data_IF_859644069103
#
_entry.id   IF_859644069103
#
_cell.length_a   1.000
_cell.length_b   1.000
_cell.length_c   1.000
_cell.angle_alpha   90.00
_cell.angle_beta   90.00
_cell.angle_gamma   90.00
#
_symmetry.space_group_name_H-M   'P 1'
#
loop_
_entity.id
_entity.type
_entity.pdbx_description
1 polymer ?
#
# COMPACT_ATOMS: atom_id res chain seq x y z
N UNK A 1 -24.41 -3.74 6.07
CA UNK A 1 -23.78 -4.20 4.91
C UNK A 1 -23.17 -3.01 4.38
N UNK A 2 -21.68 -3.32 3.74
CA UNK A 2 -20.98 -2.03 3.89
C UNK A 2 -21.25 -2.09 1.91
N UNK A 3 -21.51 -0.54 1.65
CA UNK A 3 -21.88 -0.07 0.45
C UNK A 3 -20.49 -0.16 -0.64
N UNK A 4 -20.63 -1.43 -1.26
CA UNK A 4 -19.43 -2.04 -2.51
C UNK A 4 -19.06 -0.87 -3.13
N UNK A 5 -19.30 0.50 -3.48
CA UNK A 5 -18.93 1.75 -3.77
C UNK A 5 -17.99 2.17 -3.26
N UNK A 6 -18.34 2.36 -1.72
CA UNK A 6 -17.38 2.87 -0.72
C UNK A 6 -15.97 1.76 -0.73
N UNK A 7 -16.55 0.79 -0.15
CA UNK A 7 -15.27 -0.44 -0.39
C UNK A 7 -14.37 0.11 -1.33
N UNK A 8 -14.89 -0.08 -2.57
CA UNK A 8 -13.96 0.53 -3.72
C UNK A 8 -13.05 1.39 -3.72
N UNK A 9 -13.95 2.45 -2.82
CA UNK A 9 -13.03 3.77 -3.16
C UNK A 9 -11.94 3.56 -1.76
N UNK A 10 -12.30 3.05 -0.78
CA UNK A 10 -11.39 2.65 0.23
C UNK A 10 -9.92 2.17 -0.20
N UNK A 11 -10.57 0.74 -0.79
CA UNK A 11 -9.32 0.29 -1.79
C UNK A 11 -8.52 0.58 -2.01
N UNK A 12 -8.84 2.05 -3.28
CA UNK A 12 -8.54 2.40 -4.29
C UNK A 12 -7.31 3.36 -3.28
N UNK A 13 -8.13 4.34 -2.35
CA UNK A 13 -7.07 5.19 -1.48
C UNK A 13 -6.10 4.71 -1.10
N UNK A 14 -6.35 3.23 -0.57
CA UNK A 14 -5.00 2.61 0.49
C UNK A 14 -3.89 2.30 -0.34
N UNK A 15 -4.37 1.42 -1.25
CA UNK A 15 -3.46 1.27 -2.86
C UNK A 15 -2.53 2.41 -3.27
N UNK A 16 -3.52 3.65 -3.59
CA UNK A 16 -2.43 4.77 -4.05
C UNK A 16 -1.45 5.01 -3.30
N UNK A 17 -1.86 5.18 -2.03
CA UNK A 17 -0.78 5.60 -1.02
C UNK A 17 0.59 4.82 -0.63
N UNK A 18 -0.01 3.19 -1.06
CA UNK A 18 1.04 2.23 -0.88
C UNK A 18 1.48 2.17 -1.94
N UNK A 19 1.75 2.98 -3.05
CA UNK A 19 2.41 3.15 -4.64
C UNK A 19 3.17 4.22 -4.53
N UNK A 20 2.64 5.46 -4.03
CA UNK A 20 3.18 6.57 -3.86
C UNK A 20 2.30 7.48 -5.07
N UNK A 21 1.13 7.27 -4.86
CA UNK A 21 0.09 7.70 -6.10
C UNK A 21 -1.00 8.49 -4.98
N UNK A 22 -1.61 9.36 -5.78
CA UNK A 22 -2.29 10.23 -4.94
C UNK A 22 -3.90 9.42 -6.00
N UNK A 23 -4.74 8.75 -4.82
CA UNK A 23 -6.26 9.24 -5.33
C UNK A 23 -6.63 10.41 -5.48
N UNK A 24 -8.05 10.33 -6.87
CA UNK A 24 -8.17 11.41 -7.08
C UNK A 24 -8.41 13.26 -6.49
N UNK A 25 -9.35 12.90 -4.93
CA UNK A 25 -8.65 13.56 -4.13
C UNK A 25 -7.39 13.78 -2.96
N UNK A 26 -6.50 14.45 -3.56
CA UNK A 26 -4.66 14.20 -2.99
C UNK A 26 -5.11 14.74 -1.60
N UNK A 27 -4.34 13.92 -1.12
CA UNK A 27 -3.86 14.43 0.13
C UNK A 27 -2.35 15.38 0.34
N UNK A 28 -2.38 15.93 1.02
CA UNK A 28 -0.87 17.19 0.93
C UNK A 28 0.00 16.63 0.09
N UNK A 29 0.94 16.88 -0.55
CA UNK A 29 2.42 16.95 -1.21
C UNK A 29 2.91 16.71 0.73
N UNK A 30 3.59 15.50 0.91
CA UNK A 30 3.89 15.53 2.63
C UNK A 30 5.46 16.51 2.24
N UNK A 31 5.47 17.36 3.04
CA UNK A 31 6.51 18.25 3.09
C UNK A 31 6.59 17.94 4.39
N UNK A 32 8.08 18.40 4.69
CA UNK A 32 8.78 18.31 6.33
C UNK A 32 8.23 19.82 6.52
N UNK A 33 7.89 19.68 7.39
CA UNK A 33 8.17 20.84 8.16
C UNK A 33 9.44 21.76 8.86
N UNK A 34 9.82 22.71 8.59
CA UNK A 34 11.18 23.00 8.73
C UNK A 34 11.80 23.09 10.15
N UNK A 35 10.66 23.08 10.92
CA UNK A 35 10.70 23.04 12.47
C UNK A 35 10.64 21.26 12.62
N UNK A 36 10.34 20.08 11.87
CA UNK A 36 10.08 18.75 12.17
C UNK A 36 11.42 18.02 11.87
N UNK A 37 11.76 16.99 12.56
CA UNK A 37 13.36 16.72 12.32
C UNK A 37 13.01 15.19 11.09
N UNK A 38 14.00 15.04 10.69
CA UNK A 38 13.67 13.90 9.46
C UNK A 38 13.44 13.04 10.05
N UNK A 39 13.34 12.58 10.93
CA UNK A 39 12.49 11.28 12.36
C UNK A 39 11.50 11.37 11.87
N UNK A 40 11.26 12.37 12.54
CA UNK A 40 9.86 12.59 13.03
C UNK A 40 8.90 13.00 11.55
N UNK A 41 9.17 13.43 10.44
CA UNK A 41 8.79 13.15 9.38
C UNK A 41 8.49 12.01 9.03
N UNK A 42 9.71 10.90 8.82
CA UNK A 42 9.54 9.62 8.24
C UNK A 42 8.72 8.71 9.16
N UNK A 43 8.37 8.79 10.62
CA UNK A 43 7.28 8.12 11.66
C UNK A 43 6.06 8.47 11.43
N UNK A 44 5.65 9.83 11.02
CA UNK A 44 4.13 10.40 10.94
C UNK A 44 3.83 10.52 9.27
N UNK A 45 4.64 10.96 7.72
CA UNK A 45 4.48 11.22 6.90
C UNK A 45 3.18 10.28 6.11
N UNK A 46 3.53 8.72 6.14
CA UNK A 46 2.92 7.39 5.64
C UNK A 46 1.71 7.05 6.25
N UNK A 47 1.96 7.24 7.84
CA UNK A 47 1.55 6.70 9.04
C UNK A 47 0.19 7.50 8.67
N UNK A 48 0.37 8.78 8.89
CA UNK A 48 -1.12 9.48 9.07
C UNK A 48 -1.75 9.47 7.85
N UNK A 49 -1.22 9.35 6.61
CA UNK A 49 -2.63 8.40 5.48
C UNK A 49 -2.37 6.92 5.54
N UNK A 50 -1.89 6.29 6.37
CA UNK A 50 -2.17 5.14 6.16
C UNK A 50 -3.06 4.46 7.13
N UNK A 51 -3.08 5.16 8.83
CA UNK A 51 -3.71 4.96 9.48
C UNK A 51 -5.39 4.66 9.73
N UNK A 52 -5.76 5.88 9.07
CA UNK A 52 -6.65 6.20 8.99
C UNK A 52 -7.88 4.77 7.69
N UNK A 53 -6.98 4.84 6.93
CA UNK A 53 -7.48 3.94 6.00
C UNK A 53 -7.30 2.40 6.29
N UNK A 54 -6.10 1.79 7.26
CA UNK A 54 -5.93 0.80 7.63
C UNK A 54 -7.51 0.40 8.79
N UNK A 55 -7.54 1.12 9.94
CA UNK A 55 -8.91 1.15 10.48
C UNK A 55 -10.00 1.25 9.81
N UNK A 56 -10.24 1.90 8.52
CA UNK A 56 -11.81 2.06 7.95
C UNK A 56 -11.62 0.70 7.36
N UNK A 57 -10.59 -0.20 6.35
CA UNK A 57 -10.66 -1.30 6.38
C UNK A 57 -10.88 -2.66 6.65
N UNK A 58 -10.64 -2.84 7.85
CA UNK A 58 -10.71 -3.47 9.60
C UNK A 58 -11.86 -3.36 9.41
N UNK A 59 -12.44 -2.43 9.84
CA UNK A 59 -14.08 -2.06 10.11
C UNK A 59 -14.77 -2.15 8.99
N UNK A 60 -14.72 -2.73 7.78
CA UNK A 60 -15.24 -2.66 6.90
C UNK A 60 -15.22 -4.62 6.57
N UNK A 61 -16.35 -5.02 6.07
CA UNK A 61 -16.63 -6.04 5.63
C UNK A 61 -16.58 -6.27 4.35
N UNK A 62 -15.09 -7.30 3.23
CA UNK A 62 -15.20 -7.14 2.05
C UNK A 62 -16.30 -7.48 0.96
N UNK A 63 -16.69 -6.84 -0.24
CA UNK A 63 -17.70 -7.91 -0.72
C UNK A 63 -17.21 -9.38 -0.82
N UNK A 64 -17.92 -10.44 -1.57
CA UNK A 64 -17.84 -11.66 -1.52
C UNK A 64 -16.75 -11.87 -3.00
N UNK A 65 -15.81 -12.64 -2.48
CA UNK A 65 -14.47 -12.61 -3.78
C UNK A 65 -13.66 -12.18 -3.36
N UNK A 66 -13.48 -10.66 -2.87
CA UNK A 66 -12.74 -10.11 -2.04
C UNK A 66 -11.91 -10.32 -0.82
N UNK A 67 -12.46 -11.26 0.03
CA UNK A 67 -11.73 -11.70 1.34
C UNK A 67 -10.06 -11.29 1.45
N UNK A 68 -9.37 -12.15 0.36
CA UNK A 68 -8.49 -12.56 -0.17
C UNK A 68 -7.18 -11.05 -0.61
N UNK A 69 -8.13 -10.69 -1.21
CA UNK A 69 -7.00 -9.34 -1.83
C UNK A 69 -7.51 -7.93 -0.40
N UNK A 70 -8.36 -8.16 0.25
CA UNK A 70 -8.60 -7.38 1.00
C UNK A 70 -7.48 -7.68 2.55
N UNK A 71 -7.52 -9.24 2.84
CA UNK A 71 -6.61 -9.25 3.92
C UNK A 71 -5.31 -8.86 3.67
N UNK A 72 -4.65 -8.81 2.13
CA UNK A 72 -3.61 -8.88 1.13
C UNK A 72 -3.03 -7.59 1.25
N UNK A 73 -4.30 -6.41 1.48
CA UNK A 73 -4.04 -4.97 1.08
C UNK A 73 -3.65 -4.66 2.61
N UNK A 74 -4.94 -5.04 3.83
CA UNK A 74 -4.02 -4.95 5.02
C UNK A 74 -2.88 -5.55 6.18
N UNK A 75 -2.33 -6.60 5.40
CA UNK A 75 -1.06 -7.41 5.47
C UNK A 75 -0.15 -6.28 5.09
N UNK A 76 -0.14 -5.79 3.31
CA UNK A 76 0.77 -4.64 2.90
C UNK A 76 0.38 -3.16 3.37
N UNK A 77 -0.69 -2.80 3.94
CA UNK A 77 -0.36 -1.42 4.98
C UNK A 77 0.50 -1.73 6.52
N UNK A 78 0.14 -3.09 6.97
CA UNK A 78 0.86 -3.44 8.23
C UNK A 78 2.68 -3.15 8.18
N UNK A 79 2.63 -3.83 6.74
CA UNK A 79 4.20 -4.10 6.19
C UNK A 79 4.49 -2.49 5.89
N UNK A 80 4.06 -2.12 5.35
CA UNK A 80 4.61 -0.37 5.23
C UNK A 80 4.97 0.22 6.63
N UNK A 81 3.91 0.26 7.26
CA UNK A 81 3.81 1.29 8.60
C UNK A 81 4.80 0.18 9.52
N UNK A 82 5.35 -1.01 9.71
CA UNK A 82 6.33 -1.48 9.85
C UNK A 82 7.89 -0.95 9.48
N UNK A 83 8.28 -0.95 7.98
CA UNK A 83 8.90 -0.62 6.87
C UNK A 83 9.72 1.06 7.77
N UNK A 84 8.26 2.13 7.58
CA UNK A 84 8.42 3.03 8.29
C UNK A 84 8.73 3.53 9.67
N UNK A 85 8.71 2.94 10.45
CA UNK A 85 8.87 2.82 11.62
C UNK A 85 10.38 2.01 11.75
N UNK A 86 11.20 1.02 10.99
CA UNK A 86 11.91 0.80 11.05
C UNK A 86 13.19 1.87 10.53
N UNK A 87 12.54 2.55 9.48
CA UNK A 87 13.60 3.63 8.63
C UNK A 87 13.96 4.84 10.08
N UNK A 88 12.73 5.19 10.40
CA UNK A 88 13.03 6.08 11.38
C UNK A 88 13.49 5.57 13.29
N UNK A 89 13.92 4.34 13.14
CA UNK A 89 14.72 3.70 14.45
C UNK A 89 16.01 3.60 14.03
N UNK A 90 15.86 3.77 12.92
CA UNK A 90 17.44 3.76 11.74
C UNK A 90 18.13 4.75 12.33
N UNK A 91 17.34 5.85 11.54
CA UNK A 91 18.27 7.46 12.16
C UNK A 91 18.28 7.81 12.89
N UNK A 92 17.66 7.07 14.32
CA UNK A 92 17.75 7.55 15.36
C UNK A 92 19.06 7.29 15.81
N UNK A 93 19.09 5.41 15.82
CA UNK A 93 20.18 5.16 16.11
C UNK A 93 21.62 5.80 15.71
N UNK A 94 21.32 6.26 14.35
CA UNK A 94 22.54 6.62 13.27
C UNK A 94 22.91 7.69 14.57
N UNK A 95 22.05 9.10 14.41
CA UNK A 95 22.13 10.49 14.95
C UNK A 95 22.82 10.33 16.52
N UNK A 96 22.58 9.10 17.38
CA UNK A 96 23.04 9.03 18.37
C UNK A 96 24.88 8.07 18.71
N UNK A 97 24.94 8.02 17.38
CA UNK A 97 26.14 7.05 17.31
C UNK A 97 26.18 5.53 17.75
N UNK A 98 25.09 5.61 17.69
CA UNK A 98 24.76 3.87 17.65
C UNK A 98 24.43 2.84 16.30
N UNK A 99 25.41 2.93 16.10
CA UNK A 99 26.35 2.35 14.36
C UNK A 99 25.23 0.58 14.54
N UNK A 100 25.62 -0.22 15.67
CA UNK A 100 24.95 -1.59 15.35
C UNK A 100 23.09 -1.65 15.29
N UNK A 101 23.32 -0.92 15.96
CA UNK A 101 21.51 -0.80 16.20
C UNK A 101 21.16 -0.21 15.28
N UNK A 102 21.93 0.70 14.24
CA UNK A 102 21.45 1.61 13.03
C UNK A 102 21.55 0.41 11.91
N UNK A 103 22.62 -0.50 12.12
CA UNK A 103 22.22 -1.52 10.78
C UNK A 103 21.58 -2.60 10.67
N UNK A 104 21.23 -2.98 12.42
CA UNK A 104 19.99 -3.92 12.57
C UNK A 104 18.43 -3.16 12.27
N UNK A 105 18.45 -2.03 12.35
CA UNK A 105 16.67 -1.62 11.86
C UNK A 105 16.91 -1.56 10.42
N UNK A 106 18.44 -1.10 9.70
CA UNK A 106 18.70 -0.86 8.10
C UNK A 106 18.22 -2.46 7.81
N UNK A 107 18.39 -3.38 8.23
CA UNK A 107 18.38 -5.02 7.63
C UNK A 107 16.88 -5.05 7.67
N UNK A 108 16.15 -4.79 9.04
CA UNK A 108 14.34 -5.03 9.45
C UNK A 108 14.50 -4.27 7.88
N UNK A 109 14.18 -2.53 7.73
CA UNK A 109 13.57 -2.51 6.30
C UNK A 109 13.87 -2.84 5.76
N UNK A 110 14.82 -3.26 5.66
CA UNK A 110 15.19 -4.05 3.36
C UNK A 110 14.15 -4.97 3.41
N UNK A 111 14.13 -6.05 4.85
CA UNK A 111 13.25 -7.52 4.87
C UNK A 111 12.17 -7.35 4.58
N UNK A 112 11.57 -5.70 5.03
CA UNK A 112 9.86 -5.54 5.01
C UNK A 112 9.65 -5.19 4.03
N UNK A 113 10.62 -4.55 3.00
CA UNK A 113 10.81 -3.72 1.40
C UNK A 113 10.66 -5.03 0.92
N UNK A 114 11.17 -6.04 0.74
CA UNK A 114 11.16 -7.73 -0.13
C UNK A 114 9.66 -8.09 0.52
N UNK A 115 9.19 -8.13 1.31
CA UNK A 115 7.90 -8.64 1.97
C UNK A 115 6.62 -7.69 1.62
N UNK A 116 6.73 -6.35 1.22
CA UNK A 116 6.11 -5.33 0.64
C UNK A 116 6.01 -6.02 -0.93
N UNK A 117 7.21 -6.47 -1.45
CA UNK A 117 6.88 -6.67 -2.95
C UNK A 117 6.19 -7.91 -3.19
N UNK A 118 6.42 -9.43 -2.30
CA UNK A 118 5.72 -10.19 -2.15
C UNK A 118 4.08 -10.45 -1.78
N UNK A 119 3.88 -9.03 -0.85
CA UNK A 119 2.56 -9.17 -0.59
C UNK A 119 1.80 -8.67 -1.96
N UNK A 120 2.70 -7.55 -2.36
CA UNK A 120 2.22 -6.87 -3.84
C UNK A 120 1.91 -7.53 -5.24
N UNK A 121 2.80 -8.97 -5.24
CA UNK A 121 2.38 -9.87 -5.90
C UNK A 121 1.28 -10.56 -5.81
N UNK A 122 0.84 -11.17 -4.56
CA UNK A 122 0.11 -12.02 -4.23
C UNK A 122 -1.28 -11.09 -4.12
N UNK A 123 -1.28 -9.45 -3.80
CA UNK A 123 -2.44 -9.00 -4.08
C UNK A 123 -2.62 -8.66 -5.67
N UNK A 124 -1.98 -8.66 -6.13
CA UNK A 124 -2.48 -8.69 -8.04
C UNK A 124 -2.75 -10.15 -8.35
N UNK A 125 -2.32 -11.19 -7.75
CA UNK A 125 -2.54 -12.46 -7.83
C UNK A 125 -4.05 -12.93 -7.36
N UNK A 126 -4.31 -11.94 -6.25
CA UNK A 126 -5.78 -12.35 -6.01
C UNK A 126 -6.81 -11.06 -6.27
N UNK A 127 -6.41 -10.43 -6.74
CA UNK A 127 -7.66 -9.60 -7.49
C UNK A 127 -8.01 -10.15 -8.96
N UNK A 128 -7.00 -10.45 -10.18
CA UNK A 128 -6.80 -11.31 -10.94
C UNK A 128 -7.87 -12.66 -10.83
N UNK A 129 -7.45 -13.72 -9.62
CA UNK A 129 -8.86 -14.84 -9.32
C UNK A 129 -9.87 -14.13 -9.31
N UNK A 130 -9.86 -13.43 -8.26
CA UNK A 130 -11.85 -12.35 -8.09
C UNK A 130 -11.92 -12.19 -9.32
N UNK A 131 -11.45 -11.40 -10.30
CA UNK A 131 -12.23 -10.88 -11.92
C UNK A 131 -12.47 -12.53 -12.85
N UNK A 132 -11.48 -13.53 -12.68
CA UNK A 132 -11.49 -14.81 -12.82
C UNK A 132 -13.42 -15.34 -12.48
N UNK A 133 -13.19 -15.43 -11.99
CA UNK A 133 -14.60 -15.86 -10.67
C UNK A 133 -16.01 -15.19 -10.67
N UNK A 134 -15.44 -14.02 -11.04
CA UNK A 134 -16.43 -13.25 -11.20
C UNK A 134 -16.84 -11.74 -11.92
N UNK A 135 -16.41 -12.12 -13.73
CA UNK A 135 -15.85 -11.18 -14.47
C UNK A 135 -17.06 -9.51 -14.45
N UNK A 136 -16.21 -8.55 -14.06
CA UNK A 136 -16.93 -7.14 -13.77
C UNK A 136 -16.85 -6.59 -12.21
N UNK A 137 -16.47 -7.53 -11.84
CA UNK A 137 -16.18 -7.42 -10.60
C UNK A 137 -15.16 -5.95 -9.94
N UNK A 138 -14.13 -6.30 -10.22
CA UNK A 138 -13.40 -5.19 -10.09
C UNK A 138 -13.63 -3.74 -10.86
N UNK A 139 -14.33 -3.76 -12.04
CA UNK A 139 -15.28 -2.76 -13.07
C UNK A 139 -16.25 -2.10 -12.30
N UNK A 140 -17.23 -3.19 -11.12
CA UNK A 140 -18.12 -2.87 -10.28
C UNK A 140 -17.58 -1.41 -9.00
N UNK A 141 -16.42 -2.22 -8.85
CA UNK A 141 -15.77 -1.39 -7.44
C UNK A 141 -15.11 -0.32 -7.72
N UNK A 142 -14.75 -0.15 -9.37
CA UNK A 142 -13.81 0.92 -9.55
C UNK A 142 -12.33 0.57 -9.32
N UNK A 143 -12.19 -0.72 -9.30
CA UNK A 143 -10.97 -1.36 -8.79
C UNK A 143 -10.21 -2.23 -10.65
N UNK A 144 -10.48 -2.03 -11.47
CA UNK A 144 -9.85 -2.06 -13.31
C UNK A 144 -8.43 -1.44 -13.01
N UNK A 145 -8.67 -0.15 -12.70
CA UNK A 145 -7.45 0.44 -12.71
C UNK A 145 -6.17 0.38 -12.08
N UNK A 146 -6.53 -0.61 -11.06
CA UNK A 146 -5.03 -1.24 -9.88
C UNK A 146 -4.84 -1.71 -10.52
N UNK A 147 -5.29 -3.29 -11.10
CA UNK A 147 -4.70 -4.11 -12.42
C UNK A 147 -3.35 -3.57 -12.91
N UNK A 148 -2.46 -4.08 -13.39
CA UNK A 148 -0.86 -3.29 -14.18
C UNK A 148 -1.78 -4.03 -15.49
N UNK A 149 -2.28 -3.10 -16.63
CA UNK A 149 -3.05 -3.95 -17.91
C UNK A 149 -1.76 -4.63 -18.40
N UNK A 150 -1.98 -5.95 -18.43
CA UNK A 150 -1.33 -6.57 -19.69
C UNK A 150 -0.34 -5.47 -20.66
N UNK A 151 0.65 -5.75 -20.87
CA UNK A 151 1.19 -5.33 -21.47
C UNK A 151 0.90 -5.68 -23.17
N UNK A 152 -0.01 -4.88 -23.83
CA UNK A 152 -0.89 -5.23 -25.00
C UNK A 152 0.74 -5.98 -25.77
N UNK A 153 0.63 -7.31 -26.16
CA UNK A 153 0.92 -7.92 -27.02
C UNK A 153 0.16 -7.60 -28.08
N UNK A 154 0.38 -6.13 -29.05
CA UNK A 154 -0.24 -5.79 -30.29
C UNK A 154 0.55 -6.89 -31.00
N UNK A 155 -0.05 -8.04 -31.89
CA UNK A 155 0.27 -8.17 -32.87
C UNK A 155 0.70 -7.27 -33.97
N UNK A 156 1.48 -7.01 -34.26
CA UNK A 156 2.04 -6.60 -35.40
C UNK A 156 2.31 -7.31 -36.42
N UNK A 157 0.70 -6.74 -37.17
CA UNK A 157 -0.07 -7.11 -38.40
C UNK A 157 0.79 -6.33 -39.49
N UNK A 158 1.09 -7.42 -40.59
CA UNK A 158 1.97 -6.80 -41.52
C UNK A 158 1.47 -5.28 -42.32
N UNK A 159 2.72 -4.73 -42.69
CA UNK A 159 2.77 -4.81 -44.23
C UNK A 159 3.85 -4.12 -44.74
#
# INVERSE_FOLDING_TARGET
MSDPAAYGELFRRAYAVLHGGMADEGPPVLQRRPDQSLEEFLASSRREALEPLRRALESTSPPAGLEEAHRLLLAAIECALEADAALAAQVRAYGCGDYQTSLEHSQRAADLARRAVELDRSLIAALWRAEEAAPGILASLGLAQVLPRDGGHSPQGSF
#
